data_IF_661338650201
#
_entry.id   IF_661338650201
#
_cell.length_a   1.000
_cell.length_b   1.000
_cell.length_c   1.000
_cell.angle_alpha   90.00
_cell.angle_beta   90.00
_cell.angle_gamma   90.00
#
_symmetry.space_group_name_H-M   'P 1'
#
loop_
_entity.id
_entity.type
_entity.pdbx_description
1 polymer ?
#
# COMPACT_ATOMS: atom_id res chain seq x y z
N UNK A 1 -16.94 -11.32 13.70
CA UNK A 1 -15.35 -11.65 13.98
C UNK A 1 -14.86 -12.53 13.67
N UNK A 2 -13.79 -12.83 12.86
CA UNK A 2 -13.48 -14.01 12.25
C UNK A 2 -12.48 -15.16 13.80
N UNK A 3 -12.97 -16.14 14.77
CA UNK A 3 -13.05 -16.97 15.34
C UNK A 3 -11.03 -18.01 15.09
N UNK A 4 -10.36 -17.35 16.20
CA UNK A 4 -8.93 -17.51 16.01
C UNK A 4 -8.77 -19.22 16.00
N UNK A 5 -8.75 -19.98 14.98
CA UNK A 5 -8.63 -21.18 15.27
C UNK A 5 -7.23 -21.64 15.61
N UNK A 6 -7.15 -22.89 16.50
CA UNK A 6 -5.50 -23.21 17.01
C UNK A 6 -4.41 -23.26 15.89
N UNK A 7 -3.60 -23.10 16.45
CA UNK A 7 -1.99 -22.92 15.91
C UNK A 7 -1.86 -23.81 14.69
N UNK A 8 -2.62 -24.15 13.79
CA UNK A 8 -2.15 -25.21 12.49
C UNK A 8 -0.47 -25.13 11.65
N UNK A 9 0.26 -25.99 11.86
CA UNK A 9 1.13 -26.09 11.40
C UNK A 9 1.37 -25.40 10.23
N UNK A 10 2.04 -24.17 9.11
CA UNK A 10 1.96 -23.95 8.24
C UNK A 10 2.23 -24.67 6.79
N UNK A 11 3.25 -26.02 7.26
CA UNK A 11 3.42 -26.88 5.80
C UNK A 11 1.77 -27.82 6.13
N UNK A 12 1.26 -28.08 6.62
CA UNK A 12 0.18 -28.65 6.88
C UNK A 12 -1.33 -27.86 5.26
N UNK A 13 -1.10 -26.25 5.63
CA UNK A 13 -1.66 -25.55 5.22
C UNK A 13 -1.70 -25.41 3.78
N UNK A 14 -0.41 -25.65 3.46
CA UNK A 14 0.52 -25.72 2.50
C UNK A 14 -0.36 -26.59 1.60
N UNK A 15 -0.02 -28.09 2.13
CA UNK A 15 -0.17 -29.15 1.40
C UNK A 15 -1.49 -28.83 1.01
N UNK A 16 -2.50 -28.56 2.16
CA UNK A 16 -4.39 -28.34 1.72
C UNK A 16 -4.37 -27.81 0.50
N UNK A 17 -3.78 -26.33 0.17
CA UNK A 17 -4.07 -25.77 -0.70
C UNK A 17 -3.05 -25.94 -1.87
N UNK A 18 -2.10 -27.23 -2.19
CA UNK A 18 -1.38 -27.40 -3.19
C UNK A 18 -0.40 -26.09 -3.46
N UNK A 19 0.25 -25.26 -2.46
CA UNK A 19 1.20 -24.57 -2.77
C UNK A 19 2.61 -24.90 -2.23
N UNK A 20 3.94 -24.30 -2.88
CA UNK A 20 4.56 -24.96 -2.74
C UNK A 20 5.34 -23.79 -1.24
N UNK A 21 6.45 -24.50 -0.53
CA UNK A 21 6.81 -23.93 0.29
C UNK A 21 7.34 -22.84 0.20
N UNK A 22 8.59 -22.88 -1.08
CA UNK A 22 9.32 -21.75 -1.29
C UNK A 22 8.42 -20.58 -1.68
N UNK A 23 7.52 -20.66 -2.08
CA UNK A 23 6.76 -19.56 -3.24
C UNK A 23 6.01 -18.60 -1.91
N UNK A 24 5.33 -19.75 -1.02
CA UNK A 24 4.83 -19.17 0.58
C UNK A 24 5.74 -18.20 1.13
N UNK A 25 7.25 -18.45 1.66
CA UNK A 25 8.12 -17.91 2.59
C UNK A 25 8.44 -16.81 1.97
N UNK A 26 8.97 -16.70 0.28
CA UNK A 26 8.98 -15.48 -0.29
C UNK A 26 8.43 -14.95 -0.55
N UNK A 27 6.59 -14.90 -0.60
CA UNK A 27 5.75 -13.70 -0.54
C UNK A 27 5.15 -13.74 0.78
N UNK A 28 5.62 -13.98 1.77
CA UNK A 28 5.73 -13.92 3.05
C UNK A 28 6.93 -12.88 3.56
N UNK A 29 8.18 -13.03 3.14
CA UNK A 29 9.11 -11.93 3.27
C UNK A 29 8.47 -10.78 1.99
N UNK A 30 8.19 -10.44 1.24
CA UNK A 30 7.89 -9.68 0.56
C UNK A 30 6.90 -8.59 0.99
N UNK A 31 5.67 -9.24 1.73
CA UNK A 31 4.61 -8.62 2.18
C UNK A 31 5.23 -7.79 3.55
N UNK A 32 6.10 -8.88 4.56
CA UNK A 32 6.78 -8.14 5.57
C UNK A 32 7.67 -7.34 5.73
N UNK A 33 8.51 -7.33 4.60
CA UNK A 33 9.15 -5.94 3.80
C UNK A 33 9.27 -4.93 3.22
N UNK A 34 7.90 -5.21 2.71
CA UNK A 34 6.93 -4.09 1.75
C UNK A 34 7.71 -2.64 2.51
N UNK A 35 8.68 -1.67 2.48
CA UNK A 35 8.61 -0.67 2.28
C UNK A 35 7.84 0.15 1.48
N UNK A 36 6.84 0.98 1.86
CA UNK A 36 6.43 1.66 1.03
C UNK A 36 6.69 2.79 1.11
N UNK A 37 7.89 2.92 0.00
CA UNK A 37 8.43 4.18 -0.83
C UNK A 37 7.63 5.32 -0.68
N UNK A 38 6.62 4.94 -1.49
CA UNK A 38 5.19 6.10 -1.33
C UNK A 38 4.47 6.53 -0.54
N UNK A 39 4.63 5.90 0.59
CA UNK A 39 3.50 6.20 2.27
C UNK A 39 3.48 7.46 2.68
N UNK A 40 4.88 8.42 2.65
CA UNK A 40 5.04 9.85 3.02
C UNK A 40 4.16 10.51 2.10
N UNK A 41 4.35 10.25 0.61
CA UNK A 41 3.81 11.07 -0.43
C UNK A 41 2.27 10.80 -0.30
N UNK A 42 1.69 9.89 -0.34
CA UNK A 42 0.17 9.20 -0.08
C UNK A 42 -0.18 9.90 1.54
N UNK A 43 0.65 10.07 2.72
CA UNK A 43 0.10 10.60 4.11
C UNK A 43 -0.51 12.35 3.60
N UNK A 44 0.71 12.88 2.52
CA UNK A 44 0.64 13.79 2.03
C UNK A 44 -0.28 14.59 1.27
N UNK A 45 -0.95 13.37 0.43
CA UNK A 45 -1.66 13.54 -0.92
C UNK A 45 -3.39 13.75 0.24
N UNK A 46 -3.25 12.80 1.03
CA UNK A 46 -4.61 12.79 2.21
C UNK A 46 -4.68 14.29 3.13
N UNK A 47 -3.58 15.05 3.74
CA UNK A 47 -3.50 15.91 4.22
C UNK A 47 -3.87 16.81 3.29
N UNK A 48 -3.58 17.21 1.96
CA UNK A 48 -3.89 18.33 1.26
C UNK A 48 -5.36 18.52 0.91
N UNK A 49 -5.69 16.32 0.30
CA UNK A 49 -7.46 16.36 0.10
C UNK A 49 -7.81 16.96 0.75
N UNK A 50 -7.69 16.70 2.17
CA UNK A 50 -8.78 16.84 3.04
C UNK A 50 -8.66 17.64 4.04
N UNK A 51 -8.04 19.00 3.50
CA UNK A 51 -7.31 20.39 3.67
C UNK A 51 -8.20 21.08 2.91
N UNK A 52 -8.41 20.61 1.31
CA UNK A 52 -9.37 21.60 0.63
C UNK A 52 -10.64 20.81 0.50
N UNK A 53 -11.22 20.25 1.74
CA UNK A 53 -12.87 19.60 1.61
C UNK A 53 -13.28 19.17 0.19
N UNK A 54 -11.94 18.12 -0.18
CA UNK A 54 -12.09 17.00 -1.09
C UNK A 54 -12.37 17.64 -2.22
N UNK A 55 -12.41 18.86 -2.42
CA UNK A 55 -12.67 19.76 -3.90
C UNK A 55 -11.35 19.67 -4.40
N UNK A 56 -10.05 19.92 -4.21
CA UNK A 56 -9.12 19.29 -5.06
C UNK A 56 -8.84 18.44 -6.03
N UNK A 57 -9.13 18.41 -7.41
CA UNK A 57 -8.67 17.66 -8.30
C UNK A 57 -7.38 17.10 -9.17
N UNK A 58 -6.91 16.66 -9.35
CA UNK A 58 -5.79 16.32 -9.86
C UNK A 58 -4.67 17.41 -10.20
N UNK A 59 -4.84 18.37 -11.07
CA UNK A 59 -4.17 20.00 -11.13
C UNK A 59 -4.09 20.52 -10.09
N UNK A 60 -5.13 20.74 -8.81
CA UNK A 60 -4.70 21.78 -7.90
C UNK A 60 -4.17 20.70 -6.79
N UNK A 61 -4.23 19.27 -6.86
CA UNK A 61 -3.11 18.50 -5.64
C UNK A 61 -1.92 18.39 -5.99
N UNK A 62 -1.85 18.85 -7.63
CA UNK A 62 -0.47 18.65 -7.89
C UNK A 62 0.36 19.96 -7.86
N UNK A 63 -1.26 20.75 -7.97
CA UNK A 63 0.03 22.45 -7.71
C UNK A 63 0.09 22.82 -6.28
N UNK A 64 -0.68 22.02 -5.43
CA UNK A 64 -0.08 22.22 -4.04
C UNK A 64 0.74 21.37 -3.12
N UNK A 65 1.28 20.13 -4.12
CA UNK A 65 2.70 19.13 -3.64
C UNK A 65 3.56 19.90 -4.40
N UNK A 66 3.93 20.51 -5.54
CA UNK A 66 4.77 21.38 -5.74
C UNK A 66 4.98 22.77 -4.95
N UNK A 67 4.09 23.41 -4.30
CA UNK A 67 4.43 24.38 -3.78
C UNK A 67 4.96 23.75 -2.40
N UNK A 68 4.85 22.27 -1.90
CA UNK A 68 5.33 22.09 -0.42
C UNK A 68 6.68 21.18 -0.97
N UNK A 69 7.51 21.59 -2.21
CA UNK A 69 8.39 21.53 -2.77
C UNK A 69 8.44 19.61 -3.23
N UNK A 70 7.45 19.04 -3.21
CA UNK A 70 7.79 17.78 -3.89
C UNK A 70 7.24 17.80 -5.41
N UNK A 71 8.40 17.31 -6.20
CA UNK A 71 8.02 17.23 -7.15
C UNK A 71 7.58 15.73 -7.89
N UNK A 72 6.25 15.40 -7.81
CA UNK A 72 5.56 13.99 -8.11
C UNK A 72 6.20 14.11 -9.41
N UNK A 73 6.40 12.74 -10.01
CA UNK A 73 5.88 12.17 -11.24
C UNK A 73 4.19 12.07 -12.14
N UNK A 74 3.72 12.48 -13.18
CA UNK A 74 2.32 12.55 -13.22
C UNK A 74 1.91 10.89 -13.55
N UNK A 75 3.17 9.84 -13.70
CA UNK A 75 2.71 8.67 -13.50
C UNK A 75 2.27 7.61 -11.90
N UNK A 76 2.97 8.44 -11.17
CA UNK A 76 2.42 8.68 -9.55
C UNK A 76 1.46 8.27 -9.32
N UNK A 77 0.44 9.30 -10.11
CA UNK A 77 -1.23 10.08 -9.42
C UNK A 77 -1.70 8.64 -10.77
N UNK A 78 -1.61 7.67 -10.85
CA UNK A 78 -2.56 6.83 -11.65
C UNK A 78 -3.65 6.26 -10.75
N UNK A 79 -5.16 6.80 -10.42
CA UNK A 79 -5.63 5.96 -9.48
C UNK A 79 -5.99 5.01 -10.53
N UNK A 80 -6.34 3.54 -9.93
CA UNK A 80 -6.56 2.47 -10.76
C UNK A 80 -8.14 2.26 -10.30
#
# INVERSE_FOLDING_TARGET
>A
MLKTHKKVKIPILLKIAKLPKSSFYEWKHKLENTIDKDKELKEMIVDIFSKSFETYGYRRLKMALKSKGYIVNHKKFKVN
#
